data_IF_993331754714
#
_entry.id   IF_993331754714
#
_cell.length_a   1.000
_cell.length_b   1.000
_cell.length_c   1.000
_cell.angle_alpha   90.00
_cell.angle_beta   90.00
_cell.angle_gamma   90.00
#
_symmetry.space_group_name_H-M   'P 1'
#
loop_
_entity.id
_entity.type
_entity.pdbx_description
1 polymer ?
#
# COMPACT_ATOMS: atom_id res chain seq x y z
N UNK A 1 -16.62 -2.57 14.98
CA UNK A 1 -15.30 -1.38 15.07
C UNK A 1 -14.87 -1.37 16.94
N UNK A 2 -13.55 -1.52 16.86
CA UNK A 2 -12.66 -1.52 18.24
C UNK A 2 -13.28 0.42 18.41
N UNK A 3 -13.01 0.40 20.23
CA UNK A 3 -13.65 1.68 20.05
C UNK A 3 -12.04 2.52 20.57
N UNK A 4 -11.76 3.68 19.67
CA UNK A 4 -10.48 4.25 19.99
C UNK A 4 -10.50 4.53 21.41
N UNK A 5 -11.03 4.53 22.20
CA UNK A 5 -10.67 4.56 23.61
C UNK A 5 -10.00 3.39 24.14
N UNK A 6 -10.22 2.24 23.97
CA UNK A 6 -10.03 1.24 24.67
C UNK A 6 -8.19 1.48 23.99
N UNK A 7 -7.83 2.04 22.78
CA UNK A 7 -6.83 1.69 22.14
C UNK A 7 -5.45 3.29 22.91
N UNK A 8 -6.78 3.87 23.20
CA UNK A 8 -6.02 5.48 23.59
C UNK A 8 -5.88 5.02 25.20
N UNK A 9 -5.64 4.31 25.70
CA UNK A 9 -5.90 3.84 27.03
C UNK A 9 -4.75 2.82 27.16
N UNK A 10 -4.35 1.91 26.35
CA UNK A 10 -3.25 1.32 25.64
C UNK A 10 -1.99 2.50 25.49
N UNK A 11 -2.19 3.43 24.92
CA UNK A 11 -1.28 3.95 24.15
C UNK A 11 -0.66 4.76 25.64
N UNK A 12 -1.60 5.61 26.32
CA UNK A 12 -1.29 6.20 27.28
C UNK A 12 0.01 5.24 28.33
N UNK A 13 -0.46 4.11 28.79
CA UNK A 13 0.34 3.29 28.87
C UNK A 13 1.83 3.72 28.48
N UNK A 14 1.72 3.75 27.43
CA UNK A 14 3.68 3.39 26.68
C UNK A 14 4.14 4.72 26.60
N UNK A 15 4.00 6.03 27.28
CA UNK A 15 4.43 7.24 27.51
C UNK A 15 5.45 6.89 28.76
N UNK A 16 5.21 6.35 29.54
CA UNK A 16 5.84 5.45 30.65
C UNK A 16 6.95 4.88 30.63
N UNK A 17 7.03 4.53 29.42
CA UNK A 17 8.40 3.33 28.66
C UNK A 17 8.84 4.03 27.15
N UNK A 18 8.43 5.35 27.28
CA UNK A 18 8.36 5.26 26.14
C UNK A 18 9.92 5.41 25.14
N UNK A 19 11.45 5.39 25.87
CA UNK A 19 12.57 4.59 25.31
C UNK A 19 12.16 3.00 25.13
N UNK A 20 11.39 2.07 25.26
CA UNK A 20 11.12 0.35 24.99
C UNK A 20 10.22 0.33 23.97
N UNK A 21 9.33 1.47 23.08
CA UNK A 21 8.55 1.53 22.42
C UNK A 21 9.35 0.83 20.70
N UNK A 22 8.58 -0.58 20.65
CA UNK A 22 8.92 -0.85 18.95
C UNK A 22 7.68 -0.65 18.00
N UNK A 23 8.66 -0.69 16.97
CA UNK A 23 7.49 -0.21 15.66
C UNK A 23 7.65 -1.97 14.87
N UNK A 24 6.59 -2.42 14.84
CA UNK A 24 5.72 -3.41 14.67
C UNK A 24 5.42 -3.52 13.57
N UNK A 25 5.55 -4.67 12.53
CA UNK A 25 4.77 -5.04 11.07
C UNK A 25 5.16 -6.63 10.93
N UNK A 26 3.78 -6.73 9.55
CA UNK A 26 4.06 -7.98 9.16
C UNK A 26 5.50 -8.18 8.15
N UNK A 27 5.82 -9.00 8.36
CA UNK A 27 7.48 -8.64 7.37
C UNK A 27 7.00 -9.89 6.29
N UNK A 28 6.75 -8.79 5.37
CA UNK A 28 6.39 -9.02 3.72
C UNK A 28 6.01 -7.66 3.34
N UNK A 29 5.70 -7.25 2.23
CA UNK A 29 4.97 -6.10 1.41
C UNK A 29 6.46 -4.99 1.37
N UNK A 30 5.98 -4.05 2.69
CA UNK A 30 7.17 -2.86 2.72
C UNK A 30 7.14 -3.37 4.29
N UNK A 31 7.48 -4.56 5.11
CA UNK A 31 8.18 -4.21 6.13
C UNK A 31 10.00 -4.07 6.27
N UNK A 32 10.56 -4.47 5.41
CA UNK A 32 11.58 -3.38 5.47
C UNK A 32 11.90 -2.59 5.28
N UNK A 33 10.99 -1.76 4.32
CA UNK A 33 11.09 0.32 4.37
C UNK A 33 10.33 0.53 5.86
N UNK A 34 9.65 0.06 6.51
CA UNK A 34 9.34 0.04 7.58
C UNK A 34 10.17 -0.25 9.06
N UNK A 35 10.74 -0.98 8.69
CA UNK A 35 11.97 -1.57 10.28
C UNK A 35 13.18 -0.68 9.52
N UNK A 36 13.23 -0.30 8.62
CA UNK A 36 15.05 0.76 8.66
C UNK A 36 14.84 1.94 9.05
N UNK A 37 13.40 2.29 8.43
CA UNK A 37 13.03 3.43 8.79
C UNK A 37 13.29 4.10 10.03
N UNK A 38 12.30 3.04 11.07
CA UNK A 38 11.92 2.78 12.71
C UNK A 38 13.48 2.87 12.92
N UNK A 39 14.53 2.43 12.20
CA UNK A 39 15.99 2.45 12.94
C UNK A 39 16.32 3.54 12.32
N UNK A 40 16.42 4.48 11.93
CA UNK A 40 16.43 5.70 10.95
C UNK A 40 16.09 6.72 12.61
N UNK A 41 15.03 6.30 13.02
CA UNK A 41 14.20 6.67 14.28
C UNK A 41 14.66 6.50 15.47
N UNK A 42 15.32 5.80 15.20
CA UNK A 42 16.31 5.04 16.52
C UNK A 42 14.95 4.09 17.64
N UNK A 43 14.08 3.90 16.86
CA UNK A 43 13.34 2.83 17.68
C UNK A 43 13.63 1.00 17.19
N UNK A 44 13.22 0.50 18.70
CA UNK A 44 13.70 -1.07 18.15
C UNK A 44 12.81 -1.60 17.02
N UNK A 45 12.80 -2.75 16.22
CA UNK A 45 11.96 -3.37 15.20
C UNK A 45 11.77 -4.53 15.77
N UNK A 46 10.40 -4.88 15.31
CA UNK A 46 9.37 -6.14 15.52
C UNK A 46 9.26 -6.80 13.86
N UNK A 47 9.18 -7.63 13.24
CA UNK A 47 9.10 -8.49 12.39
C UNK A 47 8.04 -9.44 12.72
N UNK A 48 6.52 -9.74 11.78
CA UNK A 48 5.91 -10.83 12.61
C UNK A 48 6.14 -11.28 10.89
N UNK A 49 6.39 -12.73 10.91
CA UNK A 49 6.84 -13.80 10.23
C UNK A 49 6.16 -14.87 10.07
N UNK A 50 5.75 -15.37 8.91
CA UNK A 50 5.10 -16.73 8.73
C UNK A 50 6.21 -17.46 8.80
N UNK A 51 6.54 -19.11 8.92
CA UNK A 51 7.31 -19.99 8.97
C UNK A 51 7.23 -20.25 7.22
N UNK A 52 8.76 -20.13 6.56
CA UNK A 52 9.24 -20.98 5.35
C UNK A 52 9.35 -19.22 4.74
N UNK A 53 8.48 -18.01 5.28
CA UNK A 53 9.33 -16.99 4.73
C UNK A 53 9.56 -15.73 5.60
N UNK A 54 10.18 -16.27 6.48
CA UNK A 54 10.62 -15.29 7.83
C UNK A 54 12.34 -15.10 7.15
N UNK A 55 12.96 -16.05 6.85
CA UNK A 55 14.32 -15.71 7.07
C UNK A 55 15.02 -14.34 6.36
N UNK A 56 14.33 -13.59 5.63
CA UNK A 56 14.38 -12.54 5.06
C UNK A 56 14.22 -11.14 6.45
N UNK A 57 13.87 -11.81 7.49
CA UNK A 57 13.49 -10.44 8.08
C UNK A 57 14.55 -11.40 9.67
N UNK A 58 14.59 -13.09 9.59
CA UNK A 58 15.09 -13.47 10.85
C UNK A 58 16.94 -13.69 10.88
N UNK A 59 17.29 -13.80 9.34
CA UNK A 59 18.75 -14.04 9.03
C UNK A 59 19.01 -13.03 8.15
N UNK A 60 18.62 -12.95 7.73
CA UNK A 60 19.14 -11.43 6.08
C UNK A 60 19.35 -10.62 6.67
N UNK A 61 18.09 -9.64 7.14
CA UNK A 61 18.00 -8.20 7.84
C UNK A 61 18.15 -8.25 9.42
N UNK A 62 18.64 -9.63 9.44
CA UNK A 62 18.44 -9.51 11.50
C UNK A 62 19.43 -8.20 12.07
N UNK A 63 19.14 -7.66 12.49
CA UNK A 63 19.99 -6.56 13.26
C UNK A 63 21.06 -7.02 14.06
N UNK A 64 22.55 -6.51 14.53
CA UNK A 64 23.26 -6.52 14.91
C UNK A 64 23.26 -5.53 15.58
N UNK A 65 23.17 -4.91 16.93
CA UNK A 65 23.53 -4.13 17.73
C UNK A 65 24.98 -3.81 18.72
N UNK A 66 25.73 -2.64 19.10
CA UNK A 66 26.25 -2.56 19.83
C UNK A 66 26.27 -2.48 21.38
N UNK A 67 26.87 -2.62 22.21
CA UNK A 67 26.43 -2.61 23.49
C UNK A 67 25.95 -1.46 24.04
N UNK A 68 25.95 0.05 23.06
CA UNK A 68 25.11 1.22 23.74
C UNK A 68 23.75 0.90 22.78
N UNK A 69 23.49 -0.03 21.86
CA UNK A 69 22.19 -0.02 21.22
C UNK A 69 22.58 0.24 20.06
N UNK A 70 23.23 1.05 19.41
CA UNK A 70 23.25 1.23 17.93
C UNK A 70 23.13 0.22 17.25
N UNK A 71 22.43 0.22 16.54
CA UNK A 71 22.94 -0.53 14.91
C UNK A 71 24.33 -0.60 14.15
N UNK A 72 24.90 -2.07 14.36
CA UNK A 72 25.78 -1.93 13.28
C UNK A 72 25.32 -2.92 11.81
N UNK A 73 24.44 -3.37 11.89
CA UNK A 73 24.34 -4.35 10.56
C UNK A 73 22.47 -4.86 10.73
N UNK A 74 22.24 -4.65 9.50
CA UNK A 74 20.42 -5.12 9.84
C UNK A 74 19.83 -4.23 10.05
N UNK A 75 18.53 -4.18 10.39
CA UNK A 75 17.35 -3.80 10.39
C UNK A 75 16.12 -4.17 11.27
N UNK A 76 16.20 -5.75 11.33
CA UNK A 76 15.22 -6.18 12.24
C UNK A 76 15.70 -6.70 13.26
N UNK A 77 15.62 -6.60 14.80
CA UNK A 77 15.59 -6.84 16.00
C UNK A 77 15.18 -8.08 16.12
N UNK A 78 14.20 -8.30 16.19
CA UNK A 78 13.36 -9.61 16.59
C UNK A 78 11.85 -10.30 15.42
N UNK A 79 12.28 -11.02 15.35
CA UNK A 79 11.41 -11.75 14.20
C UNK A 79 10.69 -12.95 15.04
N UNK A 80 9.08 -12.43 15.13
CA UNK A 80 8.36 -13.78 15.37
C UNK A 80 7.68 -14.72 14.71
N UNK A 81 7.62 -15.58 14.80
CA UNK A 81 7.25 -16.41 13.70
C UNK A 81 6.12 -17.58 14.20
N UNK A 82 5.21 -17.21 13.06
CA UNK A 82 3.83 -17.83 13.40
C UNK A 82 4.05 -19.36 12.38
N UNK A 83 3.03 -19.83 12.42
CA UNK A 83 2.72 -20.67 11.53
C UNK A 83 1.89 -20.34 10.09
N UNK A 84 1.20 -19.47 10.69
CA UNK A 84 -0.01 -18.38 9.79
C UNK A 84 0.59 -17.42 10.13
N UNK A 85 0.63 -16.17 9.37
CA UNK A 85 0.47 -14.63 10.06
C UNK A 85 -0.93 -14.66 10.18
N UNK A 86 -2.03 -14.96 10.29
CA UNK A 86 -3.29 -14.85 10.97
C UNK A 86 -3.23 -15.18 12.70
N UNK A 87 -2.34 -15.92 12.72
CA UNK A 87 -1.92 -15.96 14.72
C UNK A 87 -1.96 -15.02 14.94
N UNK A 88 -1.53 -13.74 14.26
CA UNK A 88 -1.27 -12.56 15.36
C UNK A 88 -2.86 -12.28 15.84
N UNK A 89 -3.42 -11.83 15.20
CA UNK A 89 -4.63 -12.16 15.45
C UNK A 89 -5.51 -13.04 16.86
N UNK A 90 -4.61 -13.48 17.43
CA UNK A 90 -5.14 -14.50 18.81
C UNK A 90 -4.55 -13.54 19.47
N UNK A 91 -5.75 -13.76 20.98
CA UNK A 91 -5.12 -12.53 22.17
C UNK A 91 -3.70 -12.97 22.70
N UNK A 92 -3.42 -14.06 23.25
CA UNK A 92 -1.85 -13.62 23.77
C UNK A 92 -0.92 -13.50 22.49
N UNK A 93 -0.88 -13.87 21.38
CA UNK A 93 -0.09 -13.02 20.76
C UNK A 93 -0.36 -11.26 20.46
N UNK A 94 -1.76 -11.36 21.06
CA UNK A 94 -1.69 -9.59 21.24
C UNK A 94 -1.38 -8.63 22.36
N UNK A 95 -1.70 -9.79 23.24
CA UNK A 95 -0.88 -9.35 24.85
C UNK A 95 0.63 -9.21 24.53
N UNK A 96 1.31 -10.11 24.01
CA UNK A 96 2.41 -9.88 24.04
C UNK A 96 3.10 -8.64 23.52
N UNK A 97 2.39 -8.24 22.33
CA UNK A 97 2.76 -7.31 21.55
C UNK A 97 2.69 -5.91 22.29
N UNK A 98 1.28 -6.12 23.11
CA UNK A 98 0.94 -4.66 24.09
C UNK A 98 2.12 -4.39 25.11
N UNK A 99 2.67 -5.98 25.38
CA UNK A 99 3.24 -5.93 26.84
C UNK A 99 4.55 -5.20 26.37
N UNK A 100 5.05 -5.24 25.52
CA UNK A 100 6.48 -5.32 24.38
C UNK A 100 6.06 -4.17 24.30
N UNK A 101 5.05 -2.71 24.23
CA UNK A 101 4.91 -1.59 23.62
C UNK A 101 4.95 -1.51 22.40
N UNK A 102 4.28 -2.42 21.33
CA UNK A 102 4.26 -2.21 20.08
C UNK A 102 3.81 -1.37 19.70
N UNK A 103 4.05 -0.28 18.14
CA UNK A 103 3.27 0.25 17.95
C UNK A 103 3.01 -0.27 16.41
N UNK A 104 2.28 -0.82 16.21
CA UNK A 104 2.09 -1.73 14.68
C UNK A 104 1.98 -0.98 13.47
N UNK A 105 2.31 -0.66 12.44
CA UNK A 105 2.43 -0.48 11.50
C UNK A 105 1.73 -1.68 10.29
N UNK A 106 0.52 -1.16 9.65
CA UNK A 106 -0.08 -1.87 8.63
C UNK A 106 0.46 -1.77 7.72
N UNK A 107 0.43 -3.11 6.37
CA UNK A 107 1.15 -3.06 5.21
C UNK A 107 0.03 -3.57 4.71
N UNK A 108 0.22 -4.19 3.00
CA UNK A 108 -0.95 -5.09 2.14
C UNK A 108 -0.96 -6.43 3.07
N UNK A 109 -0.06 -6.96 3.10
CA UNK A 109 0.15 -8.38 3.86
C UNK A 109 -0.46 -8.58 5.10
N UNK A 110 -1.00 -7.53 5.50
CA UNK A 110 -1.64 -7.19 7.27
C UNK A 110 -3.20 -7.62 6.54
N UNK A 111 -3.77 -7.12 5.54
CA UNK A 111 -5.19 -6.98 5.22
C UNK A 111 -5.13 -8.12 4.31
N UNK A 112 -4.39 -8.71 3.27
CA UNK A 112 -4.60 -10.08 2.48
C UNK A 112 -4.47 -11.28 3.53
N UNK A 113 -3.77 -11.23 4.48
CA UNK A 113 -3.53 -12.44 5.21
C UNK A 113 -4.48 -12.46 6.79
N UNK A 114 -4.79 -11.67 6.93
CA UNK A 114 -5.97 -11.34 8.42
C UNK A 114 -7.05 -10.88 7.91
N UNK A 115 -8.33 -11.02 8.23
CA UNK A 115 -9.51 -10.95 7.96
C UNK A 115 -9.56 -9.39 8.47
N UNK A 116 -10.33 -8.69 7.49
CA UNK A 116 -10.52 -6.52 7.92
C UNK A 116 -11.61 -6.79 8.97
N UNK A 117 -12.55 -7.59 9.16
CA UNK A 117 -13.65 -7.49 10.10
C UNK A 117 -12.56 -8.09 11.47
N UNK A 118 -11.51 -8.78 11.48
CA UNK A 118 -10.77 -9.26 12.99
C UNK A 118 -9.71 -7.96 13.25
N UNK A 119 -9.22 -7.34 12.21
CA UNK A 119 -8.44 -6.09 12.28
C UNK A 119 -9.45 -5.07 13.01
N UNK A 120 -10.67 -4.73 12.39
CA UNK A 120 -11.64 -3.58 12.75
C UNK A 120 -11.93 -3.77 13.99
N UNK A 121 -12.41 -4.94 14.84
CA UNK A 121 -13.39 -5.49 16.23
C UNK A 121 -12.34 -6.12 17.10
N UNK A 122 -11.43 -6.40 16.52
CA UNK A 122 -10.51 -7.73 17.80
C UNK A 122 -9.21 -7.11 17.93
N UNK A 123 -8.41 -6.76 16.86
CA UNK A 123 -6.92 -6.25 16.77
C UNK A 123 -6.91 -5.19 17.78
N UNK A 124 -6.25 -6.03 19.30
CA UNK A 124 -6.84 -4.55 20.09
C UNK A 124 -4.93 -3.84 20.31
N UNK A 125 -4.13 -4.03 19.60
CA UNK A 125 -2.57 -3.74 19.56
C UNK A 125 -2.89 -2.35 18.58
N UNK A 126 -2.13 -1.06 19.28
CA UNK A 126 -2.42 0.15 18.52
C UNK A 126 -1.89 -0.25 17.25
N UNK A 127 -2.50 0.46 16.28
CA UNK A 127 -2.60 0.65 14.82
C UNK A 127 -1.86 1.99 14.61
N UNK A 128 -0.64 2.13 14.01
CA UNK A 128 -0.28 3.46 13.47
C UNK A 128 -1.09 3.49 11.86
N UNK A 129 -1.73 4.53 12.33
CA UNK A 129 -2.56 4.91 10.69
C UNK A 129 -4.09 4.68 11.24
N UNK A 130 -4.81 4.59 10.15
CA UNK A 130 -6.67 4.53 10.01
C UNK A 130 -6.76 3.45 9.81
N UNK A 131 -6.90 2.40 10.89
CA UNK A 131 -7.74 1.00 10.90
C UNK A 131 -8.77 1.02 9.36
N UNK A 132 -9.88 1.19 10.14
CA UNK A 132 -11.20 2.01 9.33
C UNK A 132 -11.02 1.70 7.78
N UNK A 133 -9.88 2.60 7.47
CA UNK A 133 -9.61 3.00 5.75
C UNK A 133 -8.99 1.98 5.43
N UNK A 134 -8.68 0.97 5.73
CA UNK A 134 -7.58 -0.19 5.48
C UNK A 134 -8.94 -1.21 4.94
N UNK A 135 -9.91 -1.14 4.94
CA UNK A 135 -11.05 -2.27 4.16
C UNK A 135 -11.72 -1.14 2.86
N UNK A 136 -11.29 0.21 2.90
CA UNK A 136 -11.40 1.02 1.16
C UNK A 136 -10.56 0.56 0.50
N UNK A 137 -9.56 -0.36 0.48
CA UNK A 137 -8.90 -1.17 -0.55
C UNK A 137 -9.47 -2.29 -1.45
N UNK A 138 -10.72 -2.87 -1.04
CA UNK A 138 -11.02 -3.83 -1.02
C UNK A 138 -11.78 -3.54 -2.19
N UNK A 139 -12.75 -3.37 -3.38
CA UNK A 139 -13.12 -3.52 -4.39
C UNK A 139 -14.41 -3.76 -4.09
N UNK A 140 -14.67 -4.48 -4.03
CA UNK A 140 -15.88 -5.12 -3.32
C UNK A 140 -17.03 -4.86 -2.55
N UNK A 141 -16.23 -3.89 -1.50
CA UNK A 141 -16.68 -2.91 -0.38
C UNK A 141 -17.71 -2.08 -1.36
N UNK A 142 -18.71 -1.70 -0.48
CA UNK A 142 -19.66 -0.65 -0.96
C UNK A 142 -18.99 0.68 -0.97
N UNK A 143 -18.22 0.77 0.08
CA UNK A 143 -17.45 2.38 0.08
C UNK A 143 -16.38 1.73 -0.30
N UNK A 144 -15.72 1.01 -1.40
CA UNK A 144 -14.33 1.31 -1.70
C UNK A 144 -13.30 2.46 -1.79
N UNK A 145 -12.29 2.70 -2.14
CA UNK A 145 -11.74 3.66 -2.62
C UNK A 145 -12.46 4.45 -4.34
N UNK A 146 -13.28 3.31 -5.20
CA UNK A 146 -13.79 4.02 -6.25
C UNK A 146 -14.65 4.93 -5.40
N UNK A 147 -15.56 4.28 -4.62
CA UNK A 147 -16.71 5.26 -3.85
C UNK A 147 -16.04 6.58 -3.77
N UNK A 148 -15.13 6.70 -2.75
CA UNK A 148 -14.48 7.64 -2.05
C UNK A 148 -14.07 8.76 -3.11
N UNK A 149 -13.30 8.27 -4.60
CA UNK A 149 -12.99 8.94 -5.34
C UNK A 149 -14.26 9.74 -6.50
N UNK A 150 -15.10 8.96 -6.56
CA UNK A 150 -16.70 9.91 -6.83
C UNK A 150 -17.18 10.93 -6.00
N UNK A 151 -17.26 10.07 -4.30
CA UNK A 151 -17.84 11.40 -3.38
C UNK A 151 -16.73 12.89 -3.76
N UNK A 152 -15.67 12.47 -3.19
CA UNK A 152 -15.02 13.44 -3.51
C UNK A 152 -14.43 14.17 -5.21
N UNK A 153 -15.27 13.97 -6.00
CA UNK A 153 -15.17 14.46 -7.33
C UNK A 153 -13.86 14.31 -7.76
N UNK A 154 -12.81 12.58 -7.76
CA UNK A 154 -11.41 12.76 -8.20
C UNK A 154 -11.68 12.22 -9.19
N UNK A 155 -10.47 12.39 -10.26
CA UNK A 155 -10.66 11.62 -11.72
C UNK A 155 -10.22 10.09 -11.55
N UNK A 156 -11.26 9.31 -12.10
CA UNK A 156 -10.83 7.72 -12.27
C UNK A 156 -11.18 7.17 -13.62
N UNK A 157 -10.79 6.34 -14.06
CA UNK A 157 -10.97 5.45 -15.14
C UNK A 157 -12.95 5.31 -15.31
N UNK A 158 -13.17 5.89 -16.21
CA UNK A 158 -14.89 5.43 -16.74
C UNK A 158 -14.77 4.13 -16.36
N UNK A 159 -16.25 3.32 -15.91
CA UNK A 159 -16.85 2.21 -16.10
C UNK A 159 -17.56 2.62 -17.18
N UNK A 160 -17.18 0.41 -17.81
CA UNK A 160 -18.18 0.40 -18.94
C UNK A 160 -18.83 -0.49 -18.25
N UNK A 161 -20.56 0.10 -18.16
CA UNK A 161 -21.76 -0.69 -17.68
C UNK A 161 -21.67 -2.60 -18.18
N UNK A 162 -21.76 -2.73 -20.13
CA UNK A 162 -21.70 -3.88 -20.19
C UNK A 162 -20.37 -3.89 -21.12
N UNK A 163 -19.47 -5.27 -21.48
CA UNK A 163 -18.64 -5.82 -22.13
C UNK A 163 -19.84 -4.87 -23.72
N UNK A 164 -20.80 -5.03 -24.29
CA UNK A 164 -21.00 -5.08 -25.32
C UNK A 164 -20.66 -3.43 -25.68
N UNK A 165 -20.95 -2.52 -24.90
CA UNK A 165 -20.40 -0.68 -24.87
C UNK A 165 -19.06 -1.09 -25.35
N UNK A 166 -18.24 -1.47 -25.20
CA UNK A 166 -16.83 -1.53 -25.79
C UNK A 166 -16.77 -0.90 -27.09
N UNK A 167 -15.86 0.34 -27.28
CA UNK A 167 -15.89 0.75 -28.31
C UNK A 167 -14.54 1.97 -28.49
N UNK A 168 -13.99 1.56 -27.44
CA UNK A 168 -12.63 1.85 -27.13
C UNK A 168 -11.43 1.22 -26.47
N UNK A 169 -10.42 1.02 -26.45
CA UNK A 169 -9.70 0.38 -25.68
C UNK A 169 -9.54 0.09 -24.43
N UNK A 170 -10.22 -0.87 -23.49
CA UNK A 170 -10.62 -0.72 -21.95
C UNK A 170 -9.31 -2.14 -21.43
N UNK A 171 -9.29 -1.92 -20.08
CA UNK A 171 -8.67 -2.66 -19.02
C UNK A 171 -10.20 -3.30 -18.58
N UNK A 172 -9.85 -4.61 -18.18
CA UNK A 172 -10.83 -5.58 -17.36
C UNK A 172 -10.08 -6.38 -16.86
N UNK A 173 -10.11 -5.93 -15.16
CA UNK A 173 -10.24 -6.24 -13.65
C UNK A 173 -10.66 -7.37 -13.31
N UNK A 174 -10.23 -8.49 -12.75
CA UNK A 174 -10.80 -9.36 -12.29
C UNK A 174 -9.80 -10.45 -11.22
N UNK A 175 -10.07 -10.97 -10.47
CA UNK A 175 -9.20 -11.95 -9.75
C UNK A 175 -8.69 -13.29 -10.79
N UNK A 176 -7.80 -12.99 -10.29
CA UNK A 176 -7.17 -14.52 -11.13
C UNK A 176 -6.95 -15.92 -10.45
N UNK A 177 -7.99 -16.82 -10.72
CA UNK A 177 -8.03 -18.25 -10.66
C UNK A 177 -7.46 -18.89 -9.26
N UNK A 178 -5.94 -19.01 -9.55
CA UNK A 178 -5.02 -20.18 -8.84
C UNK A 178 -4.52 -18.77 -8.27
N UNK A 179 -3.92 -18.09 -8.50
CA UNK A 179 -2.91 -16.66 -7.86
C UNK A 179 -3.74 -16.10 -7.25
N UNK A 180 -4.66 -15.84 -6.09
CA UNK A 180 -5.96 -15.69 -5.19
C UNK A 180 -5.32 -14.38 -4.90
N UNK A 181 -3.35 -13.80 -4.82
CA UNK A 181 -3.85 -12.47 -4.33
C UNK A 181 -3.22 -11.77 -5.57
N UNK A 182 -3.27 -12.42 -6.65
CA UNK A 182 -2.89 -11.78 -8.05
C UNK A 182 -4.17 -11.40 -8.59
N UNK A 183 -3.99 -10.53 -9.66
CA UNK A 183 -5.28 -10.41 -10.33
C UNK A 183 -4.93 -10.56 -11.85
N UNK A 184 -6.10 -11.46 -12.31
CA UNK A 184 -6.23 -11.49 -14.00
C UNK A 184 -6.59 -9.95 -14.51
N UNK A 185 -5.96 -9.34 -15.46
CA UNK A 185 -5.94 -8.01 -16.12
C UNK A 185 -6.22 -8.54 -18.04
N UNK A 186 -6.75 -8.20 -18.65
CA UNK A 186 -6.55 -8.15 -19.84
C UNK A 186 -7.46 -6.89 -20.54
N UNK A 187 -6.85 -6.49 -21.84
CA UNK A 187 -7.19 -5.48 -22.55
C UNK A 187 -8.21 -6.33 -23.51
N UNK A 188 -9.15 -5.10 -23.88
CA UNK A 188 -9.69 -5.37 -25.10
C UNK A 188 -9.97 -4.03 -25.79
N UNK A 189 -10.87 -4.10 -27.20
CA UNK A 189 -11.06 -2.99 -28.10
C UNK A 189 -12.64 -3.22 -28.67
N UNK A 190 -12.86 -4.02 -28.51
CA UNK A 190 -14.53 -4.43 -28.87
C UNK A 190 -15.19 -5.50 -28.21
N UNK A 191 -16.39 -5.91 -28.27
CA UNK A 191 -17.28 -6.81 -27.19
C UNK A 191 -16.28 -8.10 -27.72
N UNK A 192 -16.08 -8.58 -29.61
CA UNK A 192 -15.30 -9.22 -29.88
C UNK A 192 -14.07 -9.63 -29.53
N UNK A 193 -13.09 -9.27 -29.08
CA UNK A 193 -12.26 -9.29 -28.80
C UNK A 193 -12.16 -9.70 -27.18
N UNK A 194 -13.31 -9.00 -26.44
CA UNK A 194 -13.73 -9.41 -25.12
C UNK A 194 -13.76 -10.58 -25.12
N UNK A 195 -15.07 -11.08 -26.00
CA UNK A 195 -15.35 -12.30 -25.67
C UNK A 195 -14.39 -13.33 -26.18
N UNK A 196 -13.45 -13.15 -27.26
CA UNK A 196 -12.53 -13.94 -27.52
C UNK A 196 -11.34 -14.35 -26.48
N UNK A 197 -10.76 -13.11 -26.02
CA UNK A 197 -9.70 -13.16 -25.04
C UNK A 197 -10.30 -13.80 -23.55
N UNK A 198 -11.75 -13.71 -23.56
CA UNK A 198 -12.17 -14.23 -22.16
C UNK A 198 -12.09 -15.80 -21.88
N UNK A 199 -12.67 -16.18 -23.15
CA UNK A 199 -12.99 -17.63 -23.39
C UNK A 199 -11.60 -18.56 -23.65
N UNK A 200 -10.63 -17.87 -23.90
CA UNK A 200 -9.08 -18.35 -24.44
C UNK A 200 -8.75 -18.31 -22.50
N UNK A 201 -8.60 -17.27 -21.77
CA UNK A 201 -8.42 -17.05 -20.27
C UNK A 201 -8.85 -18.30 -19.28
N UNK A 202 -10.52 -18.52 -19.67
CA UNK A 202 -11.05 -19.40 -18.72
C UNK A 202 -10.54 -20.82 -19.25
N UNK A 203 -10.61 -21.13 -20.74
CA UNK A 203 -9.65 -22.58 -21.35
C UNK A 203 -7.94 -22.37 -20.33
N UNK A 204 -7.61 -22.00 -20.10
CA UNK A 204 -6.29 -21.69 -20.10
C UNK A 204 -6.31 -21.76 -18.18
N UNK A 205 -7.44 -21.55 -17.53
CA UNK A 205 -7.41 -22.17 -15.84
C UNK A 205 -7.11 -20.74 -15.29
N UNK A 206 -6.92 -19.46 -16.34
CA UNK A 206 -6.36 -17.91 -15.59
C UNK A 206 -7.47 -17.50 -15.14
N UNK A 207 -8.79 -17.33 -15.57
CA UNK A 207 -10.10 -16.47 -14.78
C UNK A 207 -11.12 -17.72 -14.86
N UNK A 208 -12.32 -17.61 -13.90
CA UNK A 208 -13.41 -18.32 -14.02
C UNK A 208 -14.50 -17.53 -14.37
N UNK A 209 -15.71 -18.19 -14.80
CA UNK A 209 -16.75 -17.38 -15.15
C UNK A 209 -17.46 -16.61 -14.00
N UNK A 210 -17.29 -16.80 -13.24
CA UNK A 210 -17.97 -15.79 -12.25
C UNK A 210 -17.19 -14.82 -11.96
N UNK A 211 -16.04 -14.78 -11.88
CA UNK A 211 -15.20 -13.91 -11.82
C UNK A 211 -15.40 -13.16 -12.85
N UNK A 212 -15.38 -13.58 -13.84
CA UNK A 212 -15.60 -12.64 -15.18
C UNK A 212 -16.88 -11.42 -15.29
N UNK A 213 -18.08 -12.59 -14.40
CA UNK A 213 -19.40 -12.01 -14.42
C UNK A 213 -19.47 -10.32 -13.48
N UNK A 214 -18.59 -10.64 -12.84
CA UNK A 214 -18.30 -9.60 -11.59
C UNK A 214 -17.07 -8.52 -11.80
N UNK A 215 -16.50 -8.64 -13.05
CA UNK A 215 -15.40 -8.30 -13.80
C UNK A 215 -15.80 -6.75 -14.08
N UNK A 216 -14.66 -5.93 -13.61
CA UNK A 216 -14.82 -4.27 -13.99
C UNK A 216 -14.23 -4.16 -15.16
N UNK A 217 -14.91 -3.30 -15.99
CA UNK A 217 -14.86 -3.18 -16.95
C UNK A 217 -14.47 -1.34 -16.68
N UNK A 218 -13.20 -1.08 -17.48
CA UNK A 218 -12.92 0.14 -17.35
C UNK A 218 -12.21 1.07 -18.40
N UNK A 219 -12.33 2.14 -19.10
CA UNK A 219 -11.09 3.30 -20.52
C UNK A 219 -9.96 2.35 -19.57
N UNK A 220 -8.94 2.38 -20.52
CA UNK A 220 -7.72 2.56 -20.74
C UNK A 220 -6.90 3.61 -20.95
N UNK A 221 -6.54 3.90 -20.21
CA UNK A 221 -5.72 5.34 -20.20
C UNK A 221 -4.43 5.18 -20.51
N UNK A 222 -3.94 5.78 -22.06
CA UNK A 222 -2.78 5.22 -22.62
C UNK A 222 -1.90 6.34 -22.02
N UNK A 223 -0.99 6.61 -21.27
CA UNK A 223 -0.26 7.35 -20.63
C UNK A 223 0.63 6.44 -19.51
N UNK A 224 1.93 7.41 -18.83
CA UNK A 224 2.87 6.95 -18.07
C UNK A 224 2.02 6.90 -16.77
N UNK A 225 2.65 5.62 -16.20
CA UNK A 225 1.95 5.41 -14.94
C UNK A 225 3.03 6.74 -14.03
N UNK A 226 2.49 6.74 -12.51
CA UNK A 226 3.14 7.50 -11.72
C UNK A 226 1.97 7.29 -10.08
N UNK A 227 2.87 6.66 -9.22
CA UNK A 227 2.60 6.50 -8.22
C UNK A 227 2.66 7.77 -6.90
N UNK A 228 1.90 8.42 -6.92
CA UNK A 228 2.05 9.26 -5.92
C UNK A 228 2.15 9.11 -4.12
N UNK A 229 3.07 9.17 -3.33
CA UNK A 229 3.61 8.58 -2.24
C UNK A 229 3.22 9.76 -1.21
N UNK A 230 2.28 10.25 -0.73
CA UNK A 230 1.85 11.03 -0.04
C UNK A 230 1.88 10.73 1.64
N UNK A 231 2.04 11.91 2.46
CA UNK A 231 1.73 11.56 4.19
C UNK A 231 0.96 12.83 4.37
N UNK A 232 -0.07 12.48 5.12
CA UNK A 232 -0.96 12.86 5.97
C UNK A 232 -0.47 13.20 7.63
N UNK A 233 -0.26 14.04 7.81
CA UNK A 233 0.44 14.45 9.35
C UNK A 233 -0.71 15.55 10.57
N UNK A 234 -1.72 14.58 10.96
CA UNK A 234 -2.91 14.83 12.09
C UNK A 234 -2.33 16.05 13.11
N UNK A 235 -0.70 15.68 13.54
CA UNK A 235 0.15 16.61 14.66
C UNK A 235 0.47 17.23 13.93
N UNK A 236 0.79 17.83 12.74
CA UNK A 236 1.13 18.86 12.16
C UNK A 236 0.69 20.16 12.65
N UNK A 237 1.73 21.04 13.34
CA UNK A 237 1.11 22.57 14.29
C UNK A 237 0.86 23.89 13.25
N UNK A 238 2.01 23.64 12.23
CA UNK A 238 2.43 24.96 11.37
C UNK A 238 2.67 24.98 10.00
N UNK A 239 2.87 23.83 9.10
CA UNK A 239 3.14 24.02 8.14
C UNK A 239 2.10 22.63 7.43
N UNK A 240 2.24 22.71 6.04
CA UNK A 240 0.99 21.66 5.15
C UNK A 240 1.11 20.53 5.84
N UNK A 241 -0.22 20.06 6.45
CA UNK A 241 -0.57 18.70 6.96
C UNK A 241 -0.22 16.93 5.80
N UNK A 242 -0.76 17.83 4.87
CA UNK A 242 -0.43 17.00 3.34
C UNK A 242 1.26 17.20 2.84
N UNK A 243 2.11 15.90 2.69
CA UNK A 243 3.55 15.96 2.48
C UNK A 243 3.11 15.21 0.95
N UNK A 244 3.45 15.35 -0.35
CA UNK A 244 4.54 14.40 -1.62
C UNK A 244 5.50 14.16 -0.96
N UNK A 245 5.90 13.00 -0.76
CA UNK A 245 7.14 12.63 -0.25
C UNK A 245 8.03 11.77 -1.42
N UNK A 246 7.36 11.32 -2.08
CA UNK A 246 8.12 10.60 -3.52
C UNK A 246 6.63 10.06 -5.05
N UNK A 247 7.94 9.42 -6.00
CA UNK A 247 7.04 9.09 -7.15
C UNK A 247 7.78 7.48 -7.34
N UNK A 248 6.71 6.59 -7.13
CA UNK A 248 6.99 5.63 -7.63
C UNK A 248 6.51 5.19 -8.99
N UNK A 249 6.91 3.85 -9.93
CA UNK A 249 5.93 3.01 -10.70
C UNK A 249 6.59 2.03 -10.49
N UNK A 250 5.97 0.78 -11.18
CA UNK A 250 5.72 -0.62 -11.14
C UNK A 250 6.39 -0.88 -12.53
N UNK A 251 7.40 -1.94 -11.92
CA UNK A 251 8.34 -2.93 -12.69
C UNK A 251 6.86 -4.21 -12.89
N UNK A 252 6.30 -4.54 -13.76
CA UNK A 252 5.12 -5.80 -13.93
C UNK A 252 5.83 -6.99 -15.11
N UNK A 253 5.97 -7.80 -14.52
CA UNK A 253 5.67 -9.33 -15.32
C UNK A 253 4.53 -9.87 -15.34
N UNK A 254 4.21 -10.25 -16.64
CA UNK A 254 5.42 -10.30 -17.67
C UNK A 254 5.56 -9.34 -19.29
N UNK A 255 4.35 -7.95 -18.28
CA UNK A 255 4.23 -7.32 -19.33
C UNK A 255 5.64 -6.37 -19.94
N UNK A 256 6.67 -6.15 -18.75
CA UNK A 256 7.39 -5.29 -19.27
C UNK A 256 8.86 -6.09 -19.78
N UNK A 257 8.99 -7.33 -20.01
CA UNK A 257 9.39 -8.49 -20.94
C UNK A 257 8.62 -8.56 -22.41
N UNK A 258 7.57 -8.55 -22.07
CA UNK A 258 6.91 -8.51 -23.84
C UNK A 258 7.10 -7.21 -24.51
N UNK A 259 6.99 -6.26 -24.18
CA UNK A 259 7.14 -4.83 -24.59
C UNK A 259 8.67 -4.67 -25.12
N UNK A 260 9.60 -5.31 -25.32
CA UNK A 260 10.88 -5.26 -25.17
C UNK A 260 11.31 -6.67 -26.09
N UNK A 261 9.89 -7.16 -26.91
CA UNK A 261 10.24 -7.82 -28.21
C UNK A 261 10.15 -7.19 -29.17
N UNK A 262 10.71 -7.58 -30.12
CA UNK A 262 10.15 -6.60 -31.55
C UNK A 262 8.57 -7.12 -32.28
N UNK A 263 7.95 -6.25 -32.50
CA UNK A 263 6.40 -6.74 -32.83
C UNK A 263 6.03 -7.93 -33.80
N UNK A 264 7.05 -8.25 -34.78
CA UNK A 264 6.71 -9.46 -35.37
C UNK A 264 7.08 -10.32 -34.33
N UNK A 265 7.42 -10.73 -33.27
CA UNK A 265 7.95 -11.30 -32.19
C UNK A 265 6.63 -11.57 -31.50
N UNK A 266 5.91 -10.69 -31.13
CA UNK A 266 4.97 -10.67 -30.43
C UNK A 266 3.70 -11.03 -30.50
N UNK A 267 3.60 -10.97 -32.28
CA UNK A 267 2.84 -11.43 -33.02
C UNK A 267 2.52 -13.33 -33.38
N UNK A 268 3.72 -13.55 -33.31
CA UNK A 268 3.90 -14.97 -33.27
C UNK A 268 4.48 -15.84 -32.16
N UNK A 269 4.08 -15.52 -30.94
CA UNK A 269 3.78 -15.96 -29.66
C UNK A 269 2.97 -16.99 -29.75
N UNK A 270 3.22 -17.94 -28.75
CA UNK A 270 2.31 -19.12 -28.51
C UNK A 270 1.24 -18.54 -27.58
N UNK A 271 0.13 -19.07 -27.71
CA UNK A 271 -1.42 -18.41 -26.91
C UNK A 271 -1.22 -18.08 -25.78
N UNK A 272 -0.16 -19.61 -25.43
CA UNK A 272 0.12 -19.55 -23.74
C UNK A 272 1.13 -18.57 -23.26
N UNK A 273 1.33 -17.67 -24.25
CA UNK A 273 2.37 -16.59 -23.86
C UNK A 273 1.74 -15.28 -24.63
N UNK A 274 1.04 -14.97 -25.23
CA UNK A 274 0.21 -13.84 -26.20
C UNK A 274 -0.08 -12.71 -25.26
N UNK A 275 -1.16 -13.47 -23.92
CA UNK A 275 -1.13 -12.80 -23.15
C UNK A 275 -0.14 -12.23 -22.16
N UNK A 276 -0.08 -11.01 -22.07
CA UNK A 276 0.84 -10.64 -20.79
C UNK A 276 0.14 -10.23 -19.92
N UNK A 277 0.95 -10.69 -18.12
CA UNK A 277 0.53 -10.81 -16.68
C UNK A 277 1.21 -9.09 -16.23
N UNK A 278 0.38 -8.29 -15.01
CA UNK A 278 0.74 -7.36 -15.18
C UNK A 278 0.89 -8.01 -13.27
N UNK A 279 1.74 -8.60 -13.10
CA UNK A 279 2.07 -8.86 -12.15
C UNK A 279 3.26 -7.94 -11.10
N UNK A 280 2.86 -7.77 -10.30
CA UNK A 280 4.28 -6.67 -9.68
C UNK A 280 5.22 -7.60 -9.21
N UNK A 281 6.45 -6.89 -9.98
CA UNK A 281 7.64 -8.12 -9.56
C UNK A 281 8.92 -6.99 -8.98
N UNK A 282 8.66 -5.46 -8.97
CA UNK A 282 9.71 -4.16 -8.60
C UNK A 282 8.97 -3.16 -8.78
N UNK A 283 9.81 -2.07 -8.58
CA UNK A 283 9.65 -0.83 -8.39
C UNK A 283 11.12 0.11 -8.88
N UNK A 284 10.76 1.18 -9.75
CA UNK A 284 11.45 2.18 -9.82
C UNK A 284 11.09 3.49 -9.42
N UNK A 285 12.09 4.69 -8.87
CA UNK A 285 11.71 5.91 -8.79
C UNK A 285 11.41 6.40 -9.74
N UNK A 286 10.50 7.96 -10.35
CA UNK A 286 10.59 8.53 -11.04
C UNK A 286 10.29 10.04 -10.74
N UNK A 287 10.31 11.13 -11.08
CA UNK A 287 9.59 12.66 -11.13
C UNK A 287 8.71 13.08 -11.64
N UNK A 288 7.98 13.84 -11.14
CA UNK A 288 6.77 14.30 -12.27
C UNK A 288 7.36 15.82 -12.75
N UNK A 289 6.76 16.24 -14.19
CA UNK A 289 7.30 17.62 -14.49
C UNK A 289 6.76 18.53 -13.17
N UNK A 290 7.57 19.32 -12.89
CA UNK A 290 6.75 20.56 -11.57
C UNK A 290 5.90 21.17 -11.88
N UNK A 291 5.32 21.98 -12.97
CA UNK A 291 4.18 22.01 -13.60
C UNK A 291 2.83 21.49 -13.06
N UNK A 292 2.77 20.80 -12.85
CA UNK A 292 1.56 19.56 -12.68
C UNK A 292 1.81 18.68 -10.97
N UNK A 293 2.58 19.30 -10.30
CA UNK A 293 2.58 19.28 -8.60
C UNK A 293 1.11 19.54 -7.72
N UNK A 294 0.92 20.90 -8.24
CA UNK A 294 -0.09 21.34 -7.71
C UNK A 294 -1.27 20.61 -8.35
N UNK A 295 -1.29 19.98 -9.16
CA UNK A 295 -2.56 19.31 -9.92
C UNK A 295 -2.50 18.06 -8.44
N UNK A 296 -1.36 17.58 -8.08
CA UNK A 296 -1.43 16.26 -7.60
C UNK A 296 -1.53 17.00 -5.99
N UNK A 297 -1.12 17.94 -5.04
CA UNK A 297 -1.36 18.46 -4.43
C UNK A 297 -3.54 18.72 -3.90
N UNK A 298 -3.70 19.15 -5.13
CA UNK A 298 -5.02 19.07 -4.84
C UNK A 298 -6.07 17.95 -4.70
N UNK A 299 -5.31 16.82 -5.55
CA UNK A 299 -5.94 15.67 -5.34
C UNK A 299 -6.13 15.38 -4.33
N UNK A 300 -4.33 14.91 -3.72
CA UNK A 300 -4.35 14.67 -2.15
C UNK A 300 -5.45 15.15 -1.25
N UNK A 301 -5.34 16.86 -1.08
CA UNK A 301 -6.40 17.76 -0.26
C UNK A 301 -7.70 17.08 -0.37
N UNK A 302 -8.12 16.83 -1.67
CA UNK A 302 -9.83 16.38 -1.36
C UNK A 302 -9.72 15.30 -1.25
N UNK A 303 -8.64 14.08 -1.32
CA UNK A 303 -8.03 12.85 -0.53
C UNK A 303 -8.70 12.87 0.47
N UNK A 304 -8.06 13.53 1.72
CA UNK A 304 -8.19 13.81 2.84
C UNK A 304 -9.09 14.32 3.29
N UNK A 305 -9.81 15.02 2.93
CA UNK A 305 -11.17 15.75 3.23
C UNK A 305 -12.50 14.75 2.88
N UNK A 306 -12.18 14.08 1.24
CA UNK A 306 -13.33 13.06 1.53
C UNK A 306 -12.78 12.01 2.82
N UNK A 307 -12.07 11.50 3.37
CA UNK A 307 -11.87 10.60 3.65
C UNK A 307 -12.27 11.10 5.64
N UNK A 308 -11.67 12.49 5.51
CA UNK A 308 -12.35 12.78 6.98
C UNK A 308 -13.84 12.41 7.21
N UNK A 309 -14.33 13.31 6.47
CA UNK A 309 -15.60 13.12 6.16
C UNK A 309 -16.21 11.31 6.29
N UNK A 310 -16.06 10.61 5.35
CA UNK A 310 -16.76 9.81 5.60
C UNK A 310 -16.33 8.58 5.85
N UNK A 311 -14.81 8.32 6.62
CA UNK A 311 -14.17 7.21 7.16
C UNK A 311 -13.41 8.61 8.26
N UNK A 312 -13.76 9.19 9.04
CA UNK A 312 -13.30 9.99 10.34
C UNK A 312 -12.27 8.83 11.16
N UNK A 313 -11.55 9.06 11.95
CA UNK A 313 -10.62 10.16 11.39
C UNK A 313 -9.84 10.62 10.43
N UNK A 314 -10.40 9.84 9.47
CA UNK A 314 -9.76 10.35 7.96
C UNK A 314 -8.52 9.48 7.36
N UNK A 315 -7.63 9.72 5.98
CA UNK A 315 -6.34 9.35 6.39
C UNK A 315 -5.39 9.62 7.59
N UNK A 316 -4.42 9.15 8.13
CA UNK A 316 -3.37 9.24 8.63
C UNK A 316 -2.46 8.60 8.40
N UNK A 317 -1.02 9.13 8.20
CA UNK A 317 0.17 9.12 8.03
C UNK A 317 0.00 8.83 5.99
N UNK A 318 0.59 7.20 5.58
CA UNK A 318 1.05 7.46 4.62
C UNK A 318 0.05 6.78 3.68
N UNK A 319 0.06 7.43 2.17
CA UNK A 319 -0.97 7.04 1.27
C UNK A 319 -0.62 7.38 0.20
N UNK A 320 -1.41 6.00 -0.63
CA UNK A 320 -0.46 6.36 -2.42
C UNK A 320 -1.50 6.19 -3.27
N UNK A 321 -1.75 7.70 -4.07
CA UNK A 321 -2.45 7.89 -5.03
C UNK A 321 -1.66 7.33 -6.38
N UNK A 322 -2.30 6.34 -7.13
CA UNK A 322 -1.67 5.28 -7.57
C UNK A 322 -2.18 6.03 -9.57
N UNK A 323 -2.07 6.48 -10.43
CA UNK A 323 -2.58 7.47 -11.38
C UNK A 323 -1.89 6.28 -12.54
N UNK A 324 -2.37 6.91 -13.73
CA UNK A 324 -1.86 7.39 -15.04
C UNK A 324 -2.17 8.75 -15.78
N UNK A 325 -1.60 9.07 -16.46
CA UNK A 325 -1.45 10.64 -17.62
C UNK A 325 -2.05 10.92 -18.82
N UNK A 326 -3.03 11.21 -19.01
CA UNK A 326 -2.92 11.07 -20.76
C UNK A 326 -2.28 11.87 -21.43
N UNK A 327 -2.29 12.05 -22.42
CA UNK A 327 -2.20 13.01 -23.63
C UNK A 327 -2.02 14.17 -23.11
N UNK A 328 -2.94 14.80 -22.30
CA UNK A 328 -3.37 15.77 -22.13
C UNK A 328 -3.02 16.77 -20.95
N UNK A 329 -2.18 15.67 -20.03
CA UNK A 329 -1.94 15.78 -19.09
C UNK A 329 -3.03 16.10 -17.59
N UNK A 330 -3.89 15.24 -17.75
CA UNK A 330 -5.07 14.55 -16.98
C UNK A 330 -4.68 13.47 -16.05
N UNK A 331 -4.84 13.62 -15.14
CA UNK A 331 -4.30 12.74 -14.12
C UNK A 331 -5.96 11.66 -14.07
N UNK A 332 -5.78 10.41 -13.97
CA UNK A 332 -6.92 9.15 -13.27
C UNK A 332 -6.15 8.48 -12.40
N UNK A 333 -6.71 8.03 -11.53
CA UNK A 333 -6.20 7.37 -10.19
C UNK A 333 -7.27 5.99 -10.75
N UNK A 334 -6.26 4.75 -10.74
CA UNK A 334 -6.76 3.84 -11.25
C UNK A 334 -6.68 2.67 -9.59
N UNK A 335 -5.99 3.26 -8.83
CA UNK A 335 -6.03 2.25 -7.24
C UNK A 335 -5.21 3.02 -6.03
N UNK A 336 -5.86 2.95 -4.88
CA UNK A 336 -5.39 3.63 -4.00
C UNK A 336 -4.81 3.03 -3.16
N UNK A 337 -3.94 3.41 -2.21
CA UNK A 337 -3.69 2.40 -1.21
C UNK A 337 -3.33 3.31 0.21
N UNK A 338 -4.63 3.02 1.07
CA UNK A 338 -4.39 4.10 2.39
C UNK A 338 -3.35 3.37 3.45
N UNK A 339 -2.19 3.21 2.75
CA UNK A 339 -1.33 2.73 3.97
C UNK A 339 0.13 2.69 3.38
N UNK A 340 1.10 2.69 4.18
CA UNK A 340 2.86 2.51 3.38
C UNK A 340 2.38 1.22 1.91
N UNK A 341 2.99 2.21 1.30
CA UNK A 341 2.57 1.26 -0.64
C UNK A 341 4.29 0.74 -0.26
N UNK A 342 3.70 -0.27 -1.58
CA UNK A 342 4.75 -1.47 -2.42
C UNK A 342 6.17 -0.70 -2.39
N UNK A 343 5.59 0.41 -3.67
CA UNK A 343 6.82 1.20 -4.31
C UNK A 343 7.60 2.05 -3.12
N UNK A 344 6.95 2.64 -2.42
CA UNK A 344 7.98 3.09 -0.89
C UNK A 344 9.65 2.76 -0.87
N UNK A 345 9.69 1.13 -0.87
CA UNK A 345 10.78 0.12 -1.37
C UNK A 345 12.00 0.69 -2.07
N UNK A 346 11.33 1.44 -2.93
CA UNK A 346 12.94 1.93 -4.10
C UNK A 346 13.68 2.69 -3.64
N UNK A 347 13.10 3.59 -2.25
CA UNK A 347 13.46 4.85 -1.39
C UNK A 347 13.85 4.36 -0.29
N UNK A 348 13.90 3.31 0.28
CA UNK A 348 14.69 2.89 1.39
C UNK A 348 16.12 3.57 1.55
N UNK A 349 17.03 2.91 0.72
CA UNK A 349 18.35 3.65 1.16
C UNK A 349 18.61 5.21 0.37
N UNK A 350 18.23 5.83 -0.07
CA UNK A 350 18.35 7.00 -0.71
C UNK A 350 17.52 8.01 -0.24
N UNK A 351 16.53 7.68 0.05
CA UNK A 351 15.05 8.31 0.88
C UNK A 351 14.42 8.73 -0.64
N UNK A 352 13.27 9.38 -0.51
CA UNK A 352 12.15 9.72 -1.51
C UNK A 352 12.81 11.34 -2.29
N UNK A 353 12.65 12.08 -3.20
CA UNK A 353 13.22 13.00 -3.98
C UNK A 353 12.49 14.34 -3.05
N UNK A 354 11.35 14.56 -3.14
CA UNK A 354 10.21 15.33 -2.91
C UNK A 354 10.95 15.55 -1.08
N UNK A 355 10.76 14.19 -0.16
CA UNK A 355 10.85 14.25 0.95
C UNK A 355 12.40 14.75 1.64
N UNK A 356 13.32 14.12 0.57
CA UNK A 356 14.66 14.38 1.45
C UNK A 356 14.80 15.94 0.71
N UNK A 357 13.73 16.87 0.29
CA UNK A 357 14.11 18.34 0.20
C UNK A 357 13.11 18.93 1.24
N UNK A 358 12.14 18.05 1.34
CA UNK A 358 11.44 18.93 2.39
C UNK A 358 12.07 18.93 4.03
N UNK A 359 12.51 17.42 4.21
CA UNK A 359 13.24 17.12 5.82
C UNK A 359 14.23 17.43 5.64
N UNK A 360 15.17 18.18 4.65
CA UNK A 360 16.49 17.91 4.47
C UNK A 360 17.23 16.91 4.96
N UNK A 361 17.25 15.65 5.12
CA UNK A 361 17.76 14.15 5.22
C UNK A 361 16.82 13.25 4.53
N UNK A 362 17.90 11.91 3.79
CA UNK A 362 17.31 10.89 3.22
C UNK A 362 16.05 10.50 4.06
N UNK A 363 14.38 10.59 3.87
CA UNK A 363 13.75 10.31 4.09
C UNK A 363 12.52 9.02 3.27
N UNK A 364 12.55 8.15 3.62
CA UNK A 364 11.88 7.27 3.04
C UNK A 364 10.52 7.01 3.47
N UNK A 365 9.46 6.61 3.16
CA UNK A 365 8.32 6.43 3.48
C UNK A 365 8.04 5.98 4.99
N UNK A 366 8.84 4.53 5.01
CA UNK A 366 9.13 4.03 6.32
C UNK A 366 9.63 5.10 7.53
N UNK A 367 10.68 6.08 7.20
CA UNK A 367 11.14 6.69 8.56
C UNK A 367 10.24 8.01 8.74
N UNK A 368 9.76 8.63 7.34
CA UNK A 368 8.82 9.10 7.75
C UNK A 368 7.73 8.97 8.52
N UNK A 369 7.42 7.68 8.52
CA UNK A 369 6.23 7.30 9.89
C UNK A 369 6.89 6.81 10.32
N UNK A 370 7.67 6.16 10.96
CA UNK A 370 8.61 6.69 12.61
C UNK A 370 9.29 7.54 12.90
N UNK A 371 9.20 8.49 11.74
CA UNK A 371 9.46 9.95 12.87
C UNK A 371 8.31 10.58 13.00
N UNK A 372 7.29 10.42 12.83
CA UNK A 372 6.07 10.77 12.67
C UNK A 372 5.51 9.76 14.46
N UNK A 373 5.84 8.86 14.37
CA UNK A 373 5.91 8.30 16.01
C UNK A 373 6.35 9.01 17.31
N UNK A 374 7.82 9.57 16.57
CA UNK A 374 9.02 10.30 17.12
C UNK A 374 8.33 12.00 17.49
N UNK A 375 7.75 11.95 17.26
CA UNK A 375 7.35 13.73 17.04
C UNK A 375 5.82 13.42 17.83
N UNK A 376 4.65 12.39 17.73
CA UNK A 376 3.91 12.25 18.99
C UNK A 376 3.99 11.58 19.99
N UNK A 377 5.28 11.22 20.17
CA UNK A 377 5.51 10.84 21.82
C UNK A 377 6.38 12.56 22.24
N UNK A 378 7.24 12.87 21.36
CA UNK A 378 7.61 14.04 21.86
C UNK A 378 6.39 15.40 22.40
N UNK A 379 5.26 15.09 21.66
CA UNK A 379 4.43 16.20 22.04
C UNK A 379 3.06 15.69 22.28
N UNK A 380 3.14 14.54 23.30
CA UNK A 380 2.28 13.51 23.57
C UNK A 380 0.75 13.51 22.88
N UNK A 381 0.84 13.21 21.64
CA UNK A 381 0.17 13.26 20.61
C UNK A 381 -0.11 11.63 20.28
N UNK A 382 0.49 10.53 20.81
CA UNK A 382 0.55 8.95 19.84
C UNK A 382 -1.10 8.91 19.88
N UNK A 383 -2.29 9.07 20.81
CA UNK A 383 -3.51 9.16 20.49
C UNK A 383 -4.53 9.60 19.15
N UNK A 384 -3.37 10.87 18.45
CA UNK A 384 -3.85 11.07 17.18
C UNK A 384 -3.48 10.67 15.81
N UNK A 385 -2.47 9.53 16.09
CA UNK A 385 -2.24 8.99 15.05
C UNK A 385 -1.90 7.23 14.94
N UNK A 386 -2.75 6.82 16.41
CA UNK A 386 -3.27 5.06 15.95
C UNK A 386 -4.54 4.96 16.23
N UNK A 387 -4.85 3.91 15.76
CA UNK A 387 -6.54 3.50 15.89
C UNK A 387 -6.41 2.02 16.35
#
# INVERSE_FOLDING_TARGET
MIDRNEIKEIVEGYYTHADKIKVGTIGSHSGLDICDGAVEEEFRTLAVCQAGREKTYSEYFRAQRDLSGKVKRGIVDEAIVFKKYNEILLPENQQKLVDENVLFVPNRSFTSYCSIDEIEENFRVPLVGSRNLLRSEERSEQQSYYWILEKAGLPFPEKIESPKDINELVMVKLPHAVKKLERGFFTASSYREYTEKSEALIKQGVITREALENARIERYIIGPVFNFDMFYSPIEPKMSKLELLGIDWRFETSLDGHVRLPAPQQMSLAESQLTPEYTVCGHNSATLRESLLEKVFKMGEKYVEATQEYYAPGIIGPFCLQTCVDKDLNFYIYDVAPRVGGGTNVHMSVGHSYGNSLWRRPMSTGRRLAFEIKRALELEKLDAIVT
#
